data_IF_325346888892
#
_entry.id   IF_325346888892
#
_cell.length_a   1.000
_cell.length_b   1.000
_cell.length_c   1.000
_cell.angle_alpha   90.00
_cell.angle_beta   90.00
_cell.angle_gamma   90.00
#
_symmetry.space_group_name_H-M   'P 1'
#
loop_
_entity.id
_entity.type
_entity.pdbx_description
1 polymer ?
#
# COMPACT_ATOMS: atom_id res chain seq x y z
N UNK A 1 47.31 -7.70 -47.75
CA UNK A 1 48.07 -6.01 -46.95
C UNK A 1 46.41 -5.39 -47.40
N UNK A 2 46.21 -4.65 -48.33
CA UNK A 2 44.27 -3.70 -48.41
C UNK A 2 43.55 -4.72 -47.69
N UNK A 3 43.21 -5.50 -48.37
CA UNK A 3 42.54 -6.45 -48.18
C UNK A 3 42.41 -7.57 -46.76
N UNK A 4 43.45 -7.59 -46.32
CA UNK A 4 43.42 -8.57 -44.93
C UNK A 4 42.96 -7.04 -43.73
N UNK A 5 43.76 -6.11 -44.12
CA UNK A 5 43.08 -5.33 -43.25
C UNK A 5 41.53 -4.65 -43.22
N UNK A 6 41.10 -5.15 -44.30
CA UNK A 6 39.81 -5.12 -44.47
C UNK A 6 38.83 -5.95 -43.37
N UNK A 7 39.26 -7.11 -43.92
CA UNK A 7 38.93 -8.08 -43.32
C UNK A 7 38.80 -8.35 -41.62
N UNK A 8 40.23 -8.26 -41.19
CA UNK A 8 40.16 -7.43 -39.61
C UNK A 8 39.53 -6.91 -38.95
N UNK A 9 39.14 -5.34 -39.67
CA UNK A 9 38.42 -4.85 -39.44
C UNK A 9 36.87 -4.72 -39.28
N UNK A 10 36.30 -5.85 -40.56
CA UNK A 10 34.94 -6.18 -40.42
C UNK A 10 35.08 -7.09 -39.08
N UNK A 11 35.55 -7.76 -39.00
CA UNK A 11 35.55 -9.38 -37.67
C UNK A 11 35.57 -8.07 -36.61
N UNK A 12 36.18 -7.00 -36.33
CA UNK A 12 36.33 -6.14 -34.81
C UNK A 12 35.18 -5.58 -34.85
N UNK A 13 34.37 -4.86 -36.03
CA UNK A 13 33.13 -4.43 -35.75
C UNK A 13 31.67 -5.59 -35.74
N UNK A 14 32.05 -6.29 -36.15
CA UNK A 14 30.72 -7.31 -35.99
C UNK A 14 31.29 -8.12 -34.55
N UNK A 15 32.20 -8.35 -33.72
CA UNK A 15 32.66 -8.59 -32.23
C UNK A 15 32.16 -7.58 -31.76
N UNK A 16 32.05 -6.10 -31.98
CA UNK A 16 31.42 -5.05 -31.20
C UNK A 16 30.19 -4.47 -31.45
N UNK A 17 28.97 -4.97 -32.54
CA UNK A 17 28.17 -5.51 -32.48
C UNK A 17 27.38 -6.50 -31.10
N UNK A 18 28.16 -7.88 -31.44
CA UNK A 18 27.54 -8.37 -30.61
C UNK A 18 28.06 -8.62 -29.21
N UNK A 19 28.73 -7.54 -28.45
CA UNK A 19 29.09 -6.57 -27.26
C UNK A 19 27.90 -5.85 -26.98
N UNK A 20 27.67 -5.03 -28.09
CA UNK A 20 26.77 -3.93 -27.60
C UNK A 20 25.09 -4.83 -27.28
N UNK A 21 24.66 -5.71 -28.44
CA UNK A 21 23.69 -6.52 -27.93
C UNK A 21 23.55 -7.26 -26.66
N UNK A 22 24.82 -7.92 -26.13
CA UNK A 22 24.29 -8.50 -25.01
C UNK A 22 24.51 -7.68 -23.72
N UNK A 23 25.16 -6.48 -23.99
CA UNK A 23 25.09 -5.32 -22.61
C UNK A 23 23.33 -4.78 -22.79
N UNK A 24 23.22 -4.60 -23.73
CA UNK A 24 21.47 -3.78 -23.86
C UNK A 24 20.55 -5.50 -22.82
N UNK A 25 20.89 -6.91 -23.80
CA UNK A 25 19.94 -7.94 -23.17
C UNK A 25 19.90 -7.19 -21.39
N UNK A 26 21.16 -7.37 -20.90
CA UNK A 26 21.57 -7.27 -19.70
C UNK A 26 20.77 -6.65 -18.62
N UNK A 27 21.07 -4.91 -19.63
CA UNK A 27 20.05 -4.01 -18.91
C UNK A 27 18.27 -4.37 -18.45
N UNK A 28 17.88 -4.92 -19.75
CA UNK A 28 16.90 -4.93 -19.39
C UNK A 28 16.45 -6.52 -18.49
N UNK A 29 17.55 -7.15 -18.06
CA UNK A 29 16.99 -8.50 -17.32
C UNK A 29 17.06 -7.69 -15.68
N UNK A 30 18.20 -6.72 -15.48
CA UNK A 30 18.24 -6.29 -14.68
C UNK A 30 17.08 -5.00 -13.80
N UNK A 31 16.67 -4.77 -15.00
CA UNK A 31 15.31 -3.74 -14.68
C UNK A 31 14.16 -3.87 -14.55
N UNK A 32 13.67 -5.39 -15.06
CA UNK A 32 13.18 -6.72 -14.69
C UNK A 32 12.53 -6.98 -12.96
N UNK A 33 14.16 -6.81 -12.62
CA UNK A 33 14.44 -7.28 -11.50
C UNK A 33 13.71 -6.74 -10.64
N UNK A 34 13.93 -5.14 -10.50
CA UNK A 34 13.45 -3.78 -9.74
C UNK A 34 11.97 -3.80 -9.49
N UNK A 35 11.50 -4.87 -8.20
CA UNK A 35 10.37 -4.50 -7.29
C UNK A 35 10.01 -2.52 -7.20
N UNK A 36 8.75 -2.01 -7.72
CA UNK A 36 8.82 -0.86 -6.67
C UNK A 36 8.84 -0.92 -5.35
N UNK A 37 9.66 0.52 -4.99
CA UNK A 37 10.45 0.80 -4.22
C UNK A 37 8.77 0.83 -2.53
N UNK A 38 9.63 0.30 -1.73
CA UNK A 38 8.64 -0.15 -0.28
C UNK A 38 9.80 1.05 0.86
N UNK A 39 8.94 1.46 1.21
CA UNK A 39 9.93 2.06 2.34
C UNK A 39 10.35 1.79 3.42
N UNK A 40 11.51 0.90 3.77
CA UNK A 40 12.26 0.16 4.53
C UNK A 40 11.71 0.03 5.72
N UNK A 41 10.40 -0.24 6.07
CA UNK A 41 10.40 -1.09 7.53
C UNK A 41 9.84 -2.60 7.19
N UNK A 42 10.48 -3.94 7.61
CA UNK A 42 9.69 -5.40 7.53
C UNK A 42 8.39 -5.03 8.23
N UNK A 43 7.61 -5.44 7.07
CA UNK A 43 6.23 -5.88 7.45
C UNK A 43 6.16 -6.85 8.05
N UNK A 44 6.45 -7.16 9.51
CA UNK A 44 6.28 -7.95 10.51
C UNK A 44 4.90 -9.22 9.62
N UNK A 45 5.16 -9.82 9.15
CA UNK A 45 4.10 -11.03 9.06
C UNK A 45 3.72 -11.26 10.24
N UNK A 46 2.01 -10.92 10.68
CA UNK A 46 1.45 -11.20 11.74
C UNK A 46 1.27 -12.58 11.72
N UNK A 47 1.55 -13.17 13.08
CA UNK A 47 1.58 -14.76 13.12
C UNK A 47 0.30 -15.38 12.39
N UNK A 48 0.67 -16.41 11.43
CA UNK A 48 -0.49 -17.01 10.63
C UNK A 48 -1.63 -17.22 11.61
N UNK A 49 -2.80 -16.81 11.67
CA UNK A 49 -4.08 -16.81 12.52
C UNK A 49 -4.57 -17.82 12.53
N UNK A 50 -5.28 -18.92 13.67
CA UNK A 50 -6.28 -20.39 12.93
C UNK A 50 -7.28 -19.80 11.88
N UNK A 51 -7.41 -20.40 10.48
CA UNK A 51 -7.86 -20.12 9.68
C UNK A 51 -9.32 -20.24 10.19
N UNK A 52 -10.02 -18.81 9.96
CA UNK A 52 -11.28 -18.46 10.22
C UNK A 52 -12.01 -17.53 11.55
N UNK A 53 -11.32 -17.31 12.29
CA UNK A 53 -11.73 -16.42 13.16
C UNK A 53 -11.21 -15.09 13.04
N UNK A 54 -11.55 -13.55 12.60
CA UNK A 54 -11.81 -12.53 12.97
C UNK A 54 -11.25 -12.28 14.59
N UNK A 55 -10.05 -11.81 15.01
CA UNK A 55 -9.24 -11.60 16.39
C UNK A 55 -9.34 -10.00 16.61
N UNK A 56 -9.79 -9.44 15.46
CA UNK A 56 -9.47 -7.60 15.76
C UNK A 56 -11.60 -7.31 15.53
N UNK A 57 -11.86 -6.63 16.57
CA UNK A 57 -13.38 -5.88 16.15
C UNK A 57 -13.17 -4.64 15.83
N UNK A 58 -13.90 -4.54 14.73
CA UNK A 58 -14.16 -3.40 14.11
C UNK A 58 -15.79 -2.54 14.35
N UNK A 59 -15.55 -1.35 14.69
CA UNK A 59 -16.96 -0.46 15.72
C UNK A 59 -16.67 0.71 14.33
N UNK A 60 -17.91 0.85 13.76
CA UNK A 60 -18.02 2.09 13.42
C UNK A 60 -20.02 2.59 13.29
N UNK A 61 -20.46 3.51 14.04
CA UNK A 61 -21.78 4.14 13.47
C UNK A 61 -21.68 5.20 12.92
N UNK A 62 -22.81 4.28 12.02
CA UNK A 62 -23.25 5.57 11.06
C UNK A 62 -23.51 7.45 11.81
N UNK A 63 -24.43 7.28 13.20
CA UNK A 63 -24.08 8.76 13.54
C UNK A 63 -22.92 9.55 13.32
N UNK A 64 -21.84 8.57 13.09
CA UNK A 64 -20.55 9.41 13.56
C UNK A 64 -20.43 10.27 12.22
N UNK A 65 -20.87 10.13 10.91
CA UNK A 65 -21.16 10.93 9.87
C UNK A 65 -22.55 11.93 10.46
N UNK A 66 -23.36 12.33 11.11
CA UNK A 66 -23.98 13.52 11.27
C UNK A 66 -22.79 14.60 12.30
N UNK A 67 -21.49 14.50 12.60
CA UNK A 67 -21.10 14.84 13.40
C UNK A 67 -20.32 16.35 12.71
N UNK A 68 -20.67 17.50 12.29
CA UNK A 68 -20.61 18.29 11.06
C UNK A 68 -20.54 19.34 11.93
N UNK A 69 -19.64 20.56 11.97
CA UNK A 69 -19.75 22.05 12.24
C UNK A 69 -20.36 22.74 11.44
N UNK A 70 -21.46 23.48 11.58
CA UNK A 70 -22.67 24.31 10.97
C UNK A 70 -22.21 25.51 10.53
N UNK A 71 -21.55 25.94 11.38
CA UNK A 71 -20.81 27.39 10.93
C UNK A 71 -19.76 27.60 10.12
N UNK A 72 -18.71 26.52 10.56
CA UNK A 72 -17.76 26.47 9.62
C UNK A 72 -17.49 25.20 8.90
N UNK A 73 -17.48 25.43 7.59
CA UNK A 73 -17.57 24.75 6.98
C UNK A 73 -15.65 24.14 6.51
N UNK A 74 -14.83 24.73 7.35
CA UNK A 74 -13.35 24.08 6.50
C UNK A 74 -12.75 23.19 7.99
N UNK A 75 -14.11 23.54 8.64
CA UNK A 75 -13.21 22.60 10.16
C UNK A 75 -13.02 21.55 9.90
N UNK A 76 -11.79 21.31 10.69
CA UNK A 76 -10.63 19.45 10.47
C UNK A 76 -11.74 18.35 11.20
N UNK A 77 -12.66 18.34 12.31
CA UNK A 77 -13.06 17.18 12.48
C UNK A 77 -14.60 17.65 11.31
N UNK A 78 -14.84 17.02 10.28
CA UNK A 78 -16.01 16.49 9.54
C UNK A 78 -16.15 15.07 9.48
N UNK A 79 -17.20 14.79 8.69
CA UNK A 79 -17.83 12.99 8.76
C UNK A 79 -16.95 12.52 7.77
N UNK A 80 -16.21 13.47 6.72
CA UNK A 80 -15.33 12.73 5.90
C UNK A 80 -14.10 11.96 6.51
N UNK A 81 -13.70 11.88 7.96
CA UNK A 81 -12.68 11.82 8.24
C UNK A 81 -13.03 10.21 8.55
N UNK A 82 -14.57 9.79 9.45
CA UNK A 82 -14.39 8.37 9.40
C UNK A 82 -14.69 7.37 8.23
N UNK A 83 -15.47 8.56 7.41
CA UNK A 83 -15.87 7.99 6.15
C UNK A 83 -14.75 7.19 5.37
N UNK A 84 -13.94 8.04 5.40
CA UNK A 84 -12.48 7.95 3.97
C UNK A 84 -11.76 6.90 5.19
N UNK A 85 -11.90 6.80 6.28
CA UNK A 85 -11.13 5.93 7.36
C UNK A 85 -11.69 4.21 6.77
N UNK A 86 -13.03 4.26 7.07
CA UNK A 86 -13.84 2.73 6.31
C UNK A 86 -13.54 2.80 5.32
N UNK A 87 -13.49 3.38 4.25
CA UNK A 87 -13.72 3.26 2.73
C UNK A 87 -12.15 2.34 2.79
N UNK A 88 -10.88 3.04 2.88
CA UNK A 88 -9.44 2.76 3.02
C UNK A 88 -9.56 1.06 3.83
N UNK A 89 -9.99 0.92 4.83
CA UNK A 89 -9.97 -0.03 5.19
C UNK A 89 -10.68 -1.58 4.30
N UNK A 90 -12.03 -0.70 3.49
CA UNK A 90 -12.42 -2.21 2.77
C UNK A 90 -11.59 -1.82 1.44
N UNK A 91 -11.25 -0.97 1.11
CA UNK A 91 -10.64 -1.19 -0.26
C UNK A 91 -9.10 -2.33 0.14
N UNK A 92 -8.25 -2.12 0.72
CA UNK A 92 -7.26 -2.83 1.51
C UNK A 92 -8.08 -4.45 2.23
N UNK A 93 -9.38 -4.93 1.67
CA UNK A 93 -9.88 -5.87 2.44
C UNK A 93 -9.24 -6.30 3.90
N UNK A 94 -9.41 -4.92 4.95
CA UNK A 94 -9.40 -5.00 6.00
C UNK A 94 -10.18 -5.42 6.78
N UNK A 95 -11.40 -4.57 6.65
CA UNK A 95 -12.33 -4.64 6.82
C UNK A 95 -12.71 -5.65 6.85
N UNK A 96 -12.79 -6.66 6.09
CA UNK A 96 -13.64 -7.73 5.98
C UNK A 96 -12.36 -9.20 6.99
N UNK A 97 -11.39 -8.93 7.08
CA UNK A 97 -10.68 -9.24 8.14
C UNK A 97 -11.29 -9.48 9.60
N UNK A 98 -12.22 -8.23 9.96
CA UNK A 98 -12.62 -8.16 11.61
C UNK A 98 -13.75 -8.14 11.50
N UNK A 99 -14.14 -8.56 12.88
CA UNK A 99 -15.67 -8.51 13.29
C UNK A 99 -16.21 -7.32 13.43
N UNK A 100 -17.22 -7.18 12.77
CA UNK A 100 -18.15 -6.25 13.11
C UNK A 100 -19.16 -6.55 13.87
N UNK A 101 -18.59 -5.02 15.08
CA UNK A 101 -19.53 -4.87 16.45
C UNK A 101 -20.22 -3.89 16.33
N UNK A 102 -21.00 -4.02 17.01
CA UNK A 102 -22.40 -2.84 17.13
C UNK A 102 -21.80 -2.34 18.29
N UNK A 103 -22.30 -0.78 17.55
CA UNK A 103 -21.99 0.47 18.74
C UNK A 103 -23.17 -0.05 19.78
N UNK A 104 -22.08 1.00 21.10
CA UNK A 104 -23.71 1.21 22.20
C UNK A 104 -23.41 2.51 22.63
N UNK A 105 -24.43 2.82 23.04
CA UNK A 105 -24.48 4.39 23.89
C UNK A 105 -23.72 4.46 24.68
N UNK A 106 -22.75 5.25 25.59
CA UNK A 106 -22.20 5.38 26.91
C UNK A 106 -23.29 5.31 27.47
N UNK A 107 -23.26 4.56 29.04
CA UNK A 107 -24.50 5.13 29.95
C UNK A 107 -24.35 6.02 30.96
N UNK A 108 -25.07 6.73 31.62
CA UNK A 108 -25.17 7.89 32.44
C UNK A 108 -24.12 7.42 33.80
N UNK A 109 -23.92 6.31 34.07
CA UNK A 109 -23.10 5.74 35.16
C UNK A 109 -21.37 6.05 34.38
N UNK A 110 -21.42 5.17 33.62
CA UNK A 110 -19.85 5.45 32.53
C UNK A 110 -19.54 6.39 32.70
N UNK A 111 -20.50 7.88 31.74
CA UNK A 111 -20.03 8.95 31.61
C UNK A 111 -19.83 9.79 33.00
N UNK A 112 -20.54 9.51 34.23
CA UNK A 112 -20.09 10.43 35.36
C UNK A 112 -18.76 9.84 35.90
N UNK A 113 -18.09 8.54 35.41
CA UNK A 113 -16.59 8.19 35.92
C UNK A 113 -16.07 9.19 35.43
N UNK A 114 -16.21 10.03 35.00
CA UNK A 114 -14.92 10.94 34.48
C UNK A 114 -15.65 12.74 34.21
N UNK A 115 -17.19 12.80 34.20
CA UNK A 115 -17.68 14.18 34.37
C UNK A 115 -18.43 14.34 34.84
N UNK A 116 -18.89 15.55 35.37
CA UNK A 116 -19.43 15.81 36.50
C UNK A 116 -20.80 16.29 35.79
#
# INVERSE_FOLDING_TARGET
>A
EEEEEKEEKKEEEEEKEEEEEKEEEKEEEEEEKEEPGGDGNPLETPPETPAGRARVGLVCDPRMEEHRNTWDSQHPESPQRVARVLQRLQELGLAQRCLRLPPKPATPQQLRACHT
#
